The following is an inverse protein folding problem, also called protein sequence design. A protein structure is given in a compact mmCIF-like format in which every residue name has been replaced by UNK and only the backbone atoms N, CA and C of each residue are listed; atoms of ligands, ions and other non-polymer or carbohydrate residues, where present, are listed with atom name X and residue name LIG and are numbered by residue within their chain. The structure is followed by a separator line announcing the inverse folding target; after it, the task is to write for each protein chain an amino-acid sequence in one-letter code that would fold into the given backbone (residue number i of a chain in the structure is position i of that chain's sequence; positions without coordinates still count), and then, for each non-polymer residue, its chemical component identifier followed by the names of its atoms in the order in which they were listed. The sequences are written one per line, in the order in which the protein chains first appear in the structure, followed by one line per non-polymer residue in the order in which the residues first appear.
data_IF_804021461335
#
_entry.id   IF_804021461335
#
_cell.length_a   1.000
_cell.length_b   1.000
_cell.length_c   1.000
_cell.angle_alpha   90.00
_cell.angle_beta   90.00
_cell.angle_gamma   90.00
#
_symmetry.space_group_name_H-M   'P 1'
#
loop_
_entity.id
_entity.type
_entity.pdbx_description
1 polymer ?
#
# COMPACT_ATOMS: atom_id res chain seq x y z
N UNK A 1 21.42 -4.80 20.33
CA UNK A 1 20.93 -4.17 20.40
C UNK A 1 20.20 -3.55 18.79
N UNK A 2 21.27 -3.23 17.69
CA UNK A 2 21.38 -2.16 16.53
C UNK A 2 20.05 -3.08 15.76
N UNK A 3 20.13 -4.14 15.83
CA UNK A 3 19.74 -4.90 14.31
C UNK A 3 18.44 -5.83 14.79
N UNK A 4 17.98 -5.69 15.96
CA UNK A 4 16.65 -5.64 16.82
C UNK A 4 15.45 -5.48 15.58
N UNK A 5 14.73 -6.48 15.42
CA UNK A 5 13.29 -5.60 15.11
C UNK A 5 12.28 -5.42 16.01
N UNK A 6 11.96 -4.29 16.03
CA UNK A 6 10.81 -3.24 16.95
C UNK A 6 9.84 -4.06 16.56
N UNK A 7 9.08 -4.85 17.33
CA UNK A 7 7.61 -5.84 17.12
C UNK A 7 6.65 -5.47 17.87
N UNK A 8 6.86 -3.87 18.83
CA UNK A 8 5.88 -3.28 20.00
C UNK A 8 5.97 -2.01 19.46
N UNK A 9 5.01 -1.16 19.67
CA UNK A 9 5.18 0.33 19.68
C UNK A 9 5.92 0.98 20.98
N UNK A 10 7.12 0.81 20.68
CA UNK A 10 8.37 1.85 21.52
C UNK A 10 8.05 3.53 21.77
N UNK A 11 7.48 3.24 22.45
CA UNK A 11 7.56 4.85 23.20
C UNK A 11 6.32 5.16 22.41
N UNK A 12 5.34 5.41 22.74
CA UNK A 12 3.99 5.68 22.31
C UNK A 12 4.00 7.22 21.97
N UNK A 13 4.30 7.54 20.51
CA UNK A 13 3.75 8.49 19.70
C UNK A 13 4.80 9.88 20.72
N UNK A 14 6.52 9.42 21.31
CA UNK A 14 6.42 10.76 21.86
C UNK A 14 6.36 12.60 20.67
N UNK A 15 6.94 11.76 19.53
CA UNK A 15 6.18 12.92 18.50
C UNK A 15 4.62 12.25 17.86
N UNK A 16 3.77 13.19 17.49
CA UNK A 16 2.68 13.23 16.50
C UNK A 16 2.94 12.51 15.36
N UNK A 17 2.24 11.51 14.89
CA UNK A 17 2.16 11.37 13.61
C UNK A 17 2.36 12.04 12.26
N UNK A 18 1.95 13.55 12.82
CA UNK A 18 2.08 15.26 11.79
C UNK A 18 3.32 15.20 11.98
N UNK A 19 4.12 15.46 13.04
CA UNK A 19 5.73 15.38 13.11
C UNK A 19 6.48 14.69 12.13
N UNK A 20 6.46 13.78 12.41
CA UNK A 20 6.88 12.75 11.24
C UNK A 20 6.71 12.40 9.54
N UNK A 21 5.31 13.18 9.76
CA UNK A 21 5.32 13.13 7.83
C UNK A 21 5.93 14.95 7.75
N UNK A 22 6.00 15.84 8.09
CA UNK A 22 6.50 16.86 8.08
C UNK A 22 7.94 16.76 8.47
N UNK A 23 8.82 15.91 9.10
CA UNK A 23 10.07 15.61 9.15
C UNK A 23 10.35 14.47 7.82
N UNK A 24 9.57 13.90 7.13
CA UNK A 24 9.86 12.58 6.03
C UNK A 24 9.67 13.68 5.08
N UNK A 25 8.79 14.32 4.78
CA UNK A 25 8.29 15.58 3.61
C UNK A 25 9.81 16.57 3.32
N UNK A 26 10.16 16.92 4.50
CA UNK A 26 11.32 17.93 4.10
C UNK A 26 12.23 16.84 3.78
N UNK A 27 12.70 15.72 4.26
CA UNK A 27 13.56 14.63 4.13
C UNK A 27 13.65 13.99 2.61
N UNK A 28 12.16 14.22 2.15
CA UNK A 28 11.94 14.04 0.66
C UNK A 28 12.34 14.82 -0.54
N UNK A 29 12.00 16.26 -0.21
CA UNK A 29 12.44 17.63 -0.35
C UNK A 29 14.03 17.48 -0.55
N UNK A 30 15.02 17.58 0.20
CA UNK A 30 15.73 17.79 0.11
C UNK A 30 16.64 16.34 -0.65
N UNK A 31 16.09 15.19 -0.49
CA UNK A 31 16.62 14.26 -1.64
C UNK A 31 16.28 14.26 -2.66
N UNK A 32 15.51 15.36 -3.53
CA UNK A 32 14.77 15.10 -4.45
C UNK A 32 13.37 13.70 -4.73
N UNK A 33 13.33 13.53 -4.26
CA UNK A 33 12.36 11.83 -3.91
C UNK A 33 11.05 12.43 -3.41
N UNK A 34 10.10 13.67 -3.78
CA UNK A 34 9.09 14.03 -3.57
C UNK A 34 7.73 13.01 -4.18
N UNK A 35 7.14 11.94 -3.90
CA UNK A 35 6.58 10.98 -4.28
C UNK A 35 5.26 11.90 -5.66
N UNK A 36 4.64 12.95 -4.82
CA UNK A 36 3.69 13.80 -5.80
C UNK A 36 3.84 14.12 -7.11
N UNK A 37 5.16 14.51 -7.18
CA UNK A 37 5.63 15.21 -8.76
C UNK A 37 6.40 14.16 -9.19
N UNK A 38 6.23 12.78 -8.92
CA UNK A 38 6.92 11.81 -10.10
C UNK A 38 6.26 11.59 -10.76
N UNK A 39 6.52 11.29 -12.52
CA UNK A 39 5.39 11.09 -13.42
C UNK A 39 4.70 9.12 -13.46
N UNK A 40 5.53 8.63 -13.06
CA UNK A 40 5.15 6.93 -12.55
C UNK A 40 5.13 7.37 -10.94
N UNK A 41 3.67 7.44 -10.68
CA UNK A 41 3.05 7.06 -8.65
C UNK A 41 3.79 5.46 -8.64
N UNK A 42 4.11 5.63 -7.14
CA UNK A 42 4.12 4.39 -6.83
C UNK A 42 2.95 3.53 -6.60
N UNK A 43 3.24 2.01 -7.05
CA UNK A 43 2.16 1.24 -6.89
C UNK A 43 1.04 1.30 -5.53
N UNK A 44 0.35 0.99 -5.74
CA UNK A 44 -0.02 0.71 -4.70
C UNK A 44 0.08 0.07 -2.94
N UNK A 45 0.38 0.42 -1.57
CA UNK A 45 0.92 -0.14 -0.55
C UNK A 45 0.53 -1.68 -0.82
N UNK A 46 0.60 -2.37 -0.33
CA UNK A 46 0.45 -3.70 0.36
C UNK A 46 1.45 -4.26 1.37
N UNK A 47 0.53 -5.19 2.53
CA UNK A 47 0.80 -5.39 3.54
C UNK A 47 1.37 -7.00 3.03
N UNK A 48 2.68 -7.51 2.92
CA UNK A 48 2.87 -8.91 1.98
C UNK A 48 2.54 -10.07 2.68
N UNK A 49 2.16 -10.11 4.18
CA UNK A 49 1.41 -11.23 5.00
C UNK A 49 -0.10 -11.34 4.66
N UNK A 50 -0.36 -10.24 5.12
CA UNK A 50 -1.95 -10.30 4.62
C UNK A 50 -2.78 -9.52 3.48
N UNK A 51 -2.23 -9.28 2.75
CA UNK A 51 -2.49 -8.75 1.74
C UNK A 51 -3.50 -7.41 1.21
N UNK A 52 -3.50 -7.03 2.76
CA UNK A 52 -4.34 -5.22 2.89
C UNK A 52 -3.26 -4.51 2.74
N UNK A 53 -4.18 -3.50 1.90
CA UNK A 53 -3.65 -2.02 1.99
C UNK A 53 -4.09 -1.34 3.02
N UNK A 54 -3.13 -0.10 3.40
CA UNK A 54 -3.11 0.37 4.66
C UNK A 54 -3.95 2.05 3.70
N UNK A 55 -4.55 2.57 4.63
CA UNK A 55 -5.43 3.42 4.01
C UNK A 55 -5.20 4.88 4.68
N UNK A 56 -5.74 5.98 4.76
CA UNK A 56 -5.91 7.26 5.12
C UNK A 56 -4.55 7.86 5.70
N UNK A 57 -4.45 8.33 6.61
CA UNK A 57 -2.62 9.08 6.99
C UNK A 57 -1.54 7.87 7.16
N UNK A 58 -2.39 6.86 7.56
CA UNK A 58 -1.12 5.33 7.33
C UNK A 58 -0.61 5.45 5.79
N UNK A 59 -1.45 5.58 4.54
CA UNK A 59 -0.69 5.35 3.30
C UNK A 59 -0.39 6.59 2.98
N UNK A 60 -0.17 8.23 3.36
CA UNK A 60 0.55 9.06 3.60
C UNK A 60 1.72 8.67 3.64
N UNK A 61 1.75 8.15 4.79
CA UNK A 61 2.98 8.27 5.95
C UNK A 61 3.83 7.10 5.42
N UNK A 62 3.78 5.21 4.93
CA UNK A 62 4.37 4.85 4.34
C UNK A 62 4.85 5.73 3.18
N UNK A 63 4.12 6.38 1.96
CA UNK A 63 4.28 6.61 0.73
C UNK A 63 5.43 7.58 1.19
N UNK A 64 5.46 8.24 1.86
CA UNK A 64 6.47 9.33 2.04
C UNK A 64 8.07 8.39 2.82
N UNK A 65 7.67 7.66 3.61
CA UNK A 65 8.72 6.77 3.95
C UNK A 65 9.11 6.22 2.95
N UNK A 66 9.06 5.40 2.29
CA UNK A 66 9.21 4.91 0.95
C UNK A 66 10.09 5.65 0.10
N UNK A 67 9.48 6.75 -0.49
CA UNK A 67 9.97 7.73 -0.59
C UNK A 67 11.30 8.26 -0.66
N UNK A 68 11.48 8.17 1.18
CA UNK A 68 12.65 9.44 1.53
C UNK A 68 13.96 8.30 1.13
N UNK A 69 13.59 6.65 1.24
CA UNK A 69 14.47 5.37 1.53
C UNK A 69 15.06 5.56 0.31
N UNK A 70 14.19 6.30 -0.81
CA UNK A 70 14.42 5.91 -2.43
C UNK A 70 13.78 4.32 -2.71
N UNK A 71 12.69 4.07 -2.35
CA UNK A 71 12.33 2.61 -2.01
C UNK A 71 11.56 2.35 -3.68
N UNK A 72 11.60 1.56 -4.66
CA UNK A 72 11.30 1.07 -5.62
C UNK A 72 10.09 0.43 -5.36
N UNK A 73 9.67 -0.01 -3.96
CA UNK A 73 8.31 -0.68 -3.79
C UNK A 73 7.32 -0.71 -2.24
N UNK A 74 6.60 -0.43 -2.41
CA UNK A 74 5.70 -0.33 -1.10
C UNK A 74 4.89 -1.82 -0.54
N UNK A 75 5.92 -2.57 -0.47
CA UNK A 75 5.53 -4.17 -0.14
C UNK A 75 6.03 -3.97 1.38
N UNK A 76 5.09 -4.19 2.54
CA UNK A 76 5.17 -3.88 3.38
C UNK A 76 5.14 -5.10 4.54
N UNK A 77 5.97 -5.37 5.88
CA UNK A 77 5.64 -6.41 6.97
C UNK A 77 5.50 -5.70 8.09
N UNK A 78 4.48 -6.59 9.15
CA UNK A 78 4.65 -6.10 9.87
C UNK A 78 5.71 -6.47 11.02
N UNK A 79 5.96 -5.73 11.93
CA UNK A 79 7.55 -6.08 12.86
C UNK A 79 7.44 -7.53 13.61
N UNK A 80 6.62 -7.44 14.02
CA UNK A 80 6.08 -8.96 14.78
C UNK A 80 5.99 -10.56 13.88
N UNK A 81 5.78 -10.02 12.48
CA UNK A 81 5.70 -10.90 11.55
C UNK A 81 7.13 -11.49 10.91
N UNK A 82 8.02 -10.22 10.84
CA UNK A 82 9.38 -9.89 10.31
C UNK A 82 10.12 -10.92 11.40
N UNK A 83 9.60 -10.20 12.52
CA UNK A 83 10.84 -10.76 13.80
C UNK A 83 10.69 -12.61 13.90
N UNK A 84 9.63 -12.99 14.07
CA UNK A 84 8.90 -14.10 13.91
C UNK A 84 9.36 -14.96 12.62
N UNK A 85 9.33 -14.70 11.88
CA UNK A 85 10.02 -15.44 10.39
C UNK A 85 11.63 -15.24 10.02
N UNK A 86 12.20 -14.53 11.40
CA UNK A 86 13.57 -14.08 11.33
C UNK A 86 14.03 -13.67 10.30
N UNK A 87 13.69 -12.31 9.73
CA UNK A 87 14.08 -11.38 8.57
C UNK A 87 15.13 -10.38 9.75
N UNK A 88 15.83 -10.12 8.55
CA UNK A 88 17.16 -9.55 9.28
C UNK A 88 17.52 -8.25 8.59
N UNK A 89 17.73 -7.23 9.36
CA UNK A 89 17.80 -5.57 8.72
C UNK A 89 19.09 -5.63 7.84
N UNK A 90 19.18 -4.83 7.26
CA UNK A 90 20.40 -4.30 6.45
C UNK A 90 21.19 -3.47 7.04
N UNK A 91 20.54 -2.65 7.99
CA UNK A 91 20.87 -1.50 8.82
C UNK A 91 20.46 -1.04 9.59
N UNK A 92 20.23 0.13 10.57
CA UNK A 92 19.84 0.84 11.87
C UNK A 92 18.48 1.00 11.43
N UNK A 93 17.61 0.37 10.14
CA UNK A 93 16.57 0.88 9.62
C UNK A 93 14.93 0.95 10.51
N UNK A 94 14.67 1.90 10.85
CA UNK A 94 13.90 2.89 11.69
C UNK A 94 12.28 2.21 11.22
N UNK A 95 11.87 1.12 12.26
CA UNK A 95 10.40 1.40 11.36
C UNK A 95 9.63 2.59 11.51
N UNK A 96 8.53 2.23 10.38
CA UNK A 96 7.51 3.15 10.81
C UNK A 96 6.40 2.46 12.02
N UNK A 97 5.33 3.35 12.82
CA UNK A 97 4.44 3.20 13.57
C UNK A 97 3.11 3.37 12.86
N UNK A 98 2.08 2.50 12.71
CA UNK A 98 1.27 2.51 11.84
C UNK A 98 0.11 2.67 13.37
N UNK A 99 -1.07 3.60 12.92
CA UNK A 99 -2.13 3.97 13.95
C UNK A 99 -3.51 3.14 13.42
N UNK A 100 -4.31 3.01 14.20
CA UNK A 100 -6.10 2.44 13.80
C UNK A 100 -6.58 2.43 15.58
N UNK A 101 -8.04 2.24 14.83
CA UNK A 101 -9.05 2.54 15.92
C UNK A 101 -9.30 1.22 16.04
N UNK A 102 -9.05 0.41 17.54
CA UNK A 102 -9.29 -0.99 17.74
C UNK A 102 -10.89 -0.51 18.90
N UNK A 103 -12.02 -0.60 18.69
CA UNK A 103 -12.95 -0.71 19.36
C UNK A 103 -12.98 0.89 20.37
N UNK A 104 -12.54 1.64 19.38
CA UNK A 104 -12.60 3.34 20.34
C UNK A 104 -11.29 3.40 21.14
N UNK A 105 -10.25 2.43 20.97
CA UNK A 105 -8.68 2.43 21.76
C UNK A 105 -8.00 2.85 20.36
N UNK A 106 -7.12 3.44 20.22
CA UNK A 106 -5.86 4.16 19.22
C UNK A 106 -4.91 2.73 19.74
N UNK A 107 -4.76 2.00 18.77
CA UNK A 107 -3.54 0.72 18.74
C UNK A 107 -2.69 1.48 17.62
N UNK A 108 -1.54 1.03 18.33
CA UNK A 108 -0.01 1.11 17.17
C UNK A 108 0.73 0.00 16.74
N UNK A 109 1.59 0.01 15.33
CA UNK A 109 1.87 -1.22 15.29
C UNK A 109 3.31 -0.80 14.37
N UNK A 110 4.56 -1.65 14.37
CA UNK A 110 5.88 -1.12 13.97
C UNK A 110 5.45 -1.74 12.23
N UNK A 111 5.72 -1.24 11.34
CA UNK A 111 5.84 -1.97 9.84
C UNK A 111 6.84 -1.21 9.32
N UNK A 112 7.56 -2.41 8.36
CA UNK A 112 8.82 -2.34 7.80
C UNK A 112 8.51 -2.45 6.55
N UNK A 113 9.13 -1.96 5.38
CA UNK A 113 9.27 -1.84 4.00
C UNK A 113 10.37 -3.27 3.76
N UNK A 114 10.27 -4.22 3.17
CA UNK A 114 10.50 -5.45 2.66
C UNK A 114 11.89 -5.28 1.99
N UNK A 115 12.67 -3.67 1.51
CA UNK A 115 14.12 -3.45 1.22
C UNK A 115 14.83 -3.10 2.37
N UNK A 116 14.36 -2.89 3.52
CA UNK A 116 14.65 -2.47 4.73
C UNK A 116 15.81 -3.48 5.02
N UNK A 117 15.02 -5.20 4.78
CA UNK A 117 15.61 -6.67 5.30
C UNK A 117 16.81 -7.32 4.12
N UNK A 118 18.00 -8.06 4.74
CA UNK A 118 18.41 -8.39 4.06
C UNK A 118 17.99 -9.54 2.69
N UNK A 119 18.44 -9.81 1.69
CA UNK A 119 17.72 -10.67 0.60
C UNK A 119 18.05 -11.71 1.34
N UNK A 120 19.29 -12.05 1.70
CA UNK A 120 19.75 -13.61 2.42
C UNK A 120 18.37 -14.26 3.04
N UNK A 121 17.99 -12.85 4.39
CA UNK A 121 17.20 -13.35 5.37
C UNK A 121 15.81 -13.31 4.61
N UNK A 122 15.14 -12.70 3.70
CA UNK A 122 14.26 -12.82 2.54
C UNK A 122 14.26 -14.21 1.90
N UNK A 123 15.12 -14.50 1.35
CA UNK A 123 15.44 -15.54 0.48
C UNK A 123 15.14 -17.28 1.34
N UNK A 124 15.81 -16.67 2.14
CA UNK A 124 15.77 -18.33 3.77
C UNK A 124 14.08 -17.76 4.58
N UNK A 125 13.30 -16.72 4.49
CA UNK A 125 12.08 -16.71 4.94
C UNK A 125 11.18 -17.34 3.88
N UNK A 126 10.81 -16.80 2.95
CA UNK A 126 10.50 -17.59 1.60
C UNK A 126 10.84 -18.99 1.47
N UNK A 127 11.67 -19.46 1.71
CA UNK A 127 12.25 -20.90 1.35
C UNK A 127 11.03 -21.46 2.42
N UNK A 128 10.61 -21.31 3.32
CA UNK A 128 10.01 -21.78 4.44
C UNK A 128 8.44 -22.73 4.02
N UNK A 129 8.08 -21.82 2.84
CA UNK A 129 6.62 -22.41 2.22
C UNK A 129 6.67 -23.85 1.54
N UNK A 130 8.36 -24.15 1.31
CA UNK A 130 8.41 -25.75 1.20
C UNK A 130 8.51 -26.83 2.06
N UNK A 131 8.95 -26.54 3.05
CA UNK A 131 9.63 -27.47 4.08
C UNK A 131 10.07 -26.67 5.92
N UNK A 132 8.89 -25.60 6.09
CA UNK A 132 9.43 -25.63 7.71
C UNK A 132 8.66 -26.39 8.51
N UNK A 133 8.88 -27.10 9.53
CA UNK A 133 7.90 -27.82 10.32
C UNK A 133 7.53 -26.97 10.55
N UNK A 134 7.51 -25.52 11.39
CA UNK A 134 6.52 -24.70 11.71
C UNK A 134 5.15 -23.98 10.74
N UNK A 135 4.08 -24.77 10.73
CA UNK A 135 3.13 -24.46 9.77
C UNK A 135 2.82 -22.89 10.24
N UNK A 136 2.90 -22.07 11.22
CA UNK A 136 3.25 -20.73 10.71
C UNK A 136 3.79 -19.88 9.98
N UNK A 137 5.32 -20.14 10.10
CA UNK A 137 5.86 -19.96 9.38
C UNK A 137 6.31 -20.35 7.77
N UNK A 138 5.45 -20.98 7.33
CA UNK A 138 4.97 -21.79 6.20
C UNK A 138 3.70 -21.05 5.75
N UNK A 139 2.95 -20.81 6.31
CA UNK A 139 1.81 -19.91 6.39
C UNK A 139 2.22 -18.31 5.90
N UNK A 140 3.21 -17.79 6.42
CA UNK A 140 3.36 -16.36 6.17
C UNK A 140 4.24 -16.46 4.93
N UNK A 141 5.06 -17.71 4.86
CA UNK A 141 6.18 -17.27 3.55
C UNK A 141 5.46 -17.70 2.15
N UNK A 142 3.95 -18.71 2.25
CA UNK A 142 2.96 -18.91 1.55
C UNK A 142 2.40 -17.44 0.91
N UNK A 143 2.10 -16.55 2.12
CA UNK A 143 1.11 -15.10 1.92
C UNK A 143 1.95 -14.67 1.50
N UNK A 144 3.12 -14.45 1.53
CA UNK A 144 4.38 -13.63 1.53
C UNK A 144 4.68 -13.66 -0.35
N UNK A 145 4.91 -14.73 -0.95
CA UNK A 145 5.06 -15.53 -2.33
C UNK A 145 3.47 -14.23 -2.90
N UNK A 146 2.82 -15.17 -2.61
CA UNK A 146 1.46 -14.60 -3.59
C UNK A 146 0.73 -13.15 -3.24
N UNK A 147 1.49 -12.33 -2.29
CA UNK A 147 0.81 -11.06 -2.47
C UNK A 147 1.76 -10.25 -2.98
N UNK A 148 3.18 -10.52 -2.80
CA UNK A 148 4.28 -10.48 -3.97
C UNK A 148 4.16 -10.38 -5.07
N UNK A 149 3.88 -11.45 -5.38
CA UNK A 149 3.43 -12.26 -7.01
C UNK A 149 2.29 -11.45 -7.50
N UNK A 150 1.17 -10.97 -6.67
CA UNK A 150 0.15 -10.10 -7.36
C UNK A 150 0.56 -8.99 -7.48
N UNK A 151 1.13 -8.16 -6.61
CA UNK A 151 1.91 -6.69 -6.42
C UNK A 151 2.83 -6.47 -7.75
N UNK A 152 3.24 -7.38 -8.21
CA UNK A 152 4.41 -7.40 -8.94
C UNK A 152 3.56 -7.74 -10.74
N UNK A 153 2.82 -8.32 -10.43
CA UNK A 153 2.03 -8.78 -11.28
C UNK A 153 0.40 -7.74 -11.76
N UNK A 154 -0.21 -7.20 -10.77
CA UNK A 154 -1.50 -6.56 -10.99
C UNK A 154 -2.54 -6.91 -11.02
N UNK A 155 -2.33 -8.40 -10.81
CA UNK A 155 -3.62 -9.09 -11.79
C UNK A 155 -5.32 -9.02 -11.54
N UNK A 156 -5.04 -8.70 -9.87
CA UNK A 156 -6.44 -8.91 -8.91
C UNK A 156 -6.34 -7.44 -9.07
N UNK A 157 -5.46 -6.35 -9.34
CA UNK A 157 -5.95 -5.28 -9.57
C UNK A 157 -6.83 -3.79 -10.72
N UNK A 158 -6.47 -5.16 -11.63
CA UNK A 158 -7.13 -4.51 -13.08
C UNK A 158 -8.27 -4.42 -13.01
N UNK A 159 -9.23 -5.04 -12.01
CA UNK A 159 -10.91 -5.41 -12.19
C UNK A 159 -11.30 -4.25 -11.07
N UNK A 160 -10.41 -4.48 -9.88
CA UNK A 160 -11.06 -3.33 -9.10
C UNK A 160 -10.63 -1.83 -9.65
N UNK A 161 -9.81 -1.94 -10.28
CA UNK A 161 -9.31 -0.45 -10.98
C UNK A 161 -10.52 0.13 -11.68
N UNK A 162 -10.67 -0.89 -13.08
CA UNK A 162 -11.91 -0.75 -14.23
C UNK A 162 -13.23 -0.81 -13.23
N UNK A 163 -13.67 -0.88 -12.26
CA UNK A 163 -14.48 -0.42 -11.63
C UNK A 163 -14.74 1.04 -11.11
N UNK A 164 -13.31 1.02 -10.09
CA UNK A 164 -13.49 2.84 -9.64
C UNK A 164 -13.23 3.66 -10.96
N UNK A 165 -12.98 3.55 -12.51
CA UNK A 165 -12.90 4.05 -13.81
C UNK A 165 -14.11 4.83 -13.68
N UNK A 166 -15.08 3.54 -13.82
CA UNK A 166 -16.15 3.63 -14.04
C UNK A 166 -17.40 4.56 -13.54
N UNK A 167 -17.06 4.17 -11.78
CA UNK A 167 -17.76 5.20 -11.03
C UNK A 167 -17.16 6.72 -11.27
N UNK A 168 -15.77 6.82 -11.62
CA UNK A 168 -15.63 8.39 -11.52
C UNK A 168 -15.99 8.87 -12.73
N UNK A 169 -16.44 8.18 -14.31
CA UNK A 169 -17.13 8.53 -15.40
C UNK A 169 -18.27 8.73 -15.35
N UNK A 170 -19.32 8.01 -14.50
CA UNK A 170 -20.67 8.23 -14.01
C UNK A 170 -20.89 9.17 -13.14
N UNK A 171 -20.14 9.67 -12.36
CA UNK A 171 -19.73 10.61 -11.35
C UNK A 171 -19.33 12.13 -11.59
N UNK A 172 -18.73 11.98 -12.83
CA UNK A 172 -18.33 13.18 -13.71
C UNK A 172 -19.36 13.32 -14.59
N UNK A 173 -19.96 12.61 -15.04
CA UNK A 173 -21.03 13.04 -16.14
C UNK A 173 -22.25 13.05 -15.31
N UNK A 174 -23.12 12.83 -14.61
CA UNK A 174 -24.17 13.30 -13.89
C UNK A 174 -23.70 14.68 -13.46
N UNK A 175 -24.58 15.70 -13.88
CA UNK A 175 -24.19 17.19 -13.57
C UNK A 175 -24.87 17.26 -11.64
N UNK A 176 -25.92 16.60 -11.21
CA UNK A 176 -25.98 17.08 -9.84
C UNK A 176 -25.18 16.26 -9.05
N UNK A 177 -24.85 15.21 -9.41
CA UNK A 177 -23.27 14.70 -8.59
C UNK A 177 -21.89 15.31 -8.68
N UNK A 178 -21.75 15.85 -10.17
CA UNK A 178 -20.42 17.20 -10.28
C UNK A 178 -20.50 18.33 -9.38
N UNK A 179 -21.98 18.67 -9.18
CA UNK A 179 -22.59 20.02 -8.37
C UNK A 179 -21.87 19.84 -6.67
N UNK A 180 -22.26 18.41 -6.25
CA UNK A 180 -22.35 17.85 -5.00
C UNK A 180 -19.92 17.35 -4.64
N UNK A 181 -19.51 17.17 -6.18
CA UNK A 181 -18.01 16.95 -6.16
C UNK A 181 -17.55 18.65 -5.66
N UNK A 182 -18.15 19.44 -6.75
CA UNK A 182 -17.89 20.52 -6.38
C UNK A 182 -17.31 21.47 -5.25
N UNK A 183 -18.96 21.56 -4.71
CA UNK A 183 -19.47 21.66 -3.49
C UNK A 183 -18.45 21.61 -2.04
N UNK A 184 -18.26 19.68 -2.28
CA UNK A 184 -17.63 18.78 -0.70
C UNK A 184 -16.11 19.49 -1.38
N UNK A 185 -15.12 19.89 -2.60
CA UNK A 185 -13.69 20.10 -2.96
C UNK A 185 -14.08 22.16 -1.93
N UNK A 186 -14.97 22.73 -2.23
CA UNK A 186 -15.07 24.10 -1.94
C UNK A 186 -14.98 23.95 -0.31
N UNK A 187 -16.07 22.83 0.51
CA UNK A 187 -15.99 22.79 1.52
C UNK A 187 -14.73 22.34 2.46
N UNK A 188 -14.35 21.48 1.69
CA UNK A 188 -12.88 20.45 2.29
C UNK A 188 -11.43 21.80 1.94
N UNK A 189 -11.54 22.87 1.40
CA UNK A 189 -10.75 23.45 1.33
C UNK A 189 -10.91 24.65 1.62
N UNK A 190 -12.32 25.37 2.20
CA UNK A 190 -13.00 26.70 2.46
C UNK A 190 -11.77 27.45 3.56
N UNK A 191 -11.11 26.58 4.03
CA UNK A 191 -10.30 27.04 5.49
C UNK A 191 -8.80 26.98 5.17
N UNK A 192 -8.48 26.53 4.04
CA UNK A 192 -7.32 26.21 2.93
C UNK A 192 -6.25 27.38 2.79
N UNK A 193 -5.22 27.84 3.24
CA UNK A 193 -4.08 28.87 2.52
C UNK A 193 -4.09 28.11 1.03
N UNK A 194 -3.13 29.04 0.09
CA UNK A 194 -2.83 28.54 -0.94
C UNK A 194 -1.91 27.68 -1.42
N UNK A 195 -1.08 27.80 -0.39
CA UNK A 195 -0.14 26.66 -0.26
C UNK A 195 -1.27 25.44 0.16
N UNK A 196 -2.15 24.77 0.96
CA UNK A 196 -2.34 24.09 1.53
C UNK A 196 -3.60 23.59 0.11
N UNK A 197 -4.00 24.38 -0.29
CA UNK A 197 -5.06 24.48 -1.96
C UNK A 197 -4.62 23.81 -3.18
N UNK A 198 -2.75 24.08 -3.30
CA UNK A 198 -2.39 23.63 -4.10
C UNK A 198 -2.15 22.85 -3.99
N UNK A 199 -1.36 21.89 -2.58
CA UNK A 199 -1.22 20.83 -2.40
C UNK A 199 -2.23 19.74 -2.32
N UNK A 200 -3.61 19.87 -2.05
CA UNK A 200 -4.98 19.38 -2.39
C UNK A 200 -5.77 19.07 -3.38
N UNK A 201 -4.99 20.12 -4.10
CA UNK A 201 -5.29 20.12 -5.46
C UNK A 201 -4.54 18.87 -6.42
N UNK A 202 -3.22 19.32 -6.40
CA UNK A 202 -2.45 18.19 -6.98
C UNK A 202 -2.15 16.79 -6.41
N UNK A 203 -2.43 16.62 -5.54
CA UNK A 203 -2.43 15.72 -4.58
C UNK A 203 -3.60 14.43 -4.89
N UNK A 204 -5.31 14.98 -4.97
CA UNK A 204 -6.59 14.60 -5.43
C UNK A 204 -6.20 13.93 -6.94
N UNK A 205 -5.56 14.63 -8.10
CA UNK A 205 -5.43 14.23 -9.33
C UNK A 205 -4.23 12.61 -8.87
N UNK A 206 -3.34 13.07 -8.36
CA UNK A 206 -1.82 11.77 -7.94
C UNK A 206 -2.70 10.48 -7.15
N UNK A 207 -3.82 10.67 -6.09
CA UNK A 207 -4.09 9.95 -6.22
C UNK A 207 -5.35 8.91 -6.95
N UNK A 208 -5.79 9.86 -7.60
CA UNK A 208 -6.88 9.09 -8.47
C UNK A 208 -6.38 8.33 -9.34
N UNK A 209 -4.87 8.74 -10.10
CA UNK A 209 -3.64 7.94 -10.85
C UNK A 209 -3.44 6.73 -10.50
N UNK A 210 -2.88 6.77 -9.20
CA UNK A 210 -2.78 5.65 -8.42
C UNK A 210 -3.84 4.68 -8.48
N UNK A 211 -4.63 4.99 -8.00
CA UNK A 211 -6.21 4.17 -7.82
C UNK A 211 -6.41 3.45 -8.99
N UNK A 212 -6.83 4.44 -10.30
CA UNK A 212 -7.25 3.97 -11.11
C UNK A 212 -6.47 4.05 -12.62
N UNK A 213 -5.14 4.70 -12.51
CA UNK A 213 -4.67 4.70 -13.66
C UNK A 213 -5.17 6.10 -14.64
N UNK A 214 -6.69 6.77 -14.12
CA UNK A 214 -7.35 8.24 -15.20
C UNK A 214 -5.88 9.14 -14.59
N UNK A 215 -5.68 10.21 -15.56
CA UNK A 215 -5.22 11.72 -15.44
C UNK A 215 -6.32 12.25 -15.63
N UNK A 216 -6.87 13.04 -14.55
CA UNK A 216 -7.94 13.77 -14.61
C UNK A 216 -7.55 15.24 -15.28
N UNK A 217 -6.43 15.99 -14.60
CA UNK A 217 -6.33 16.71 -15.09
C UNK A 217 -4.51 16.54 -15.86
N UNK A 218 -4.34 17.88 -16.86
CA UNK A 218 -3.35 17.27 -17.27
C UNK A 218 -1.91 17.18 -16.64
N UNK A 219 -0.67 16.84 -17.22
CA UNK A 219 0.78 16.55 -16.48
C UNK A 219 0.63 18.05 -16.21
N UNK A 220 1.91 18.13 -15.06
CA UNK A 220 2.42 19.09 -14.30
C UNK A 220 3.71 19.74 -14.94
N UNK A 221 3.52 20.93 -15.75
CA UNK A 221 4.52 21.34 -15.82
C UNK A 221 5.89 21.89 -14.90
N UNK A 222 7.11 21.99 -15.28
CA UNK A 222 8.17 21.70 -14.34
C UNK A 222 7.95 23.12 -13.51
N UNK A 223 7.15 24.11 -13.94
CA UNK A 223 6.83 25.20 -13.22
C UNK A 223 5.75 24.78 -12.34
N UNK A 224 4.59 24.25 -12.74
CA UNK A 224 4.04 23.83 -11.66
C UNK A 224 4.09 22.25 -10.43
N UNK A 225 5.47 22.26 -10.81
CA UNK A 225 5.96 20.99 -10.33
C UNK A 225 6.87 21.91 -9.09
N UNK A 226 7.32 22.86 -9.58
CA UNK A 226 8.30 23.83 -8.51
C UNK A 226 7.54 24.61 -7.75
N UNK A 227 6.47 24.84 -7.98
CA UNK A 227 5.50 25.11 -7.02
C UNK A 227 4.16 24.67 -5.96
N UNK A 228 4.72 23.24 -6.31
CA UNK A 228 4.02 22.64 -5.56
C UNK A 228 4.85 21.93 -4.30
N UNK A 229 6.42 22.17 -4.82
CA UNK A 229 7.27 21.91 -3.97
C UNK A 229 7.47 22.69 -3.06
N UNK A 230 7.83 24.07 -3.24
CA UNK A 230 7.31 25.18 -2.33
C UNK A 230 6.21 25.17 -1.76
N UNK A 231 4.77 25.20 -2.32
CA UNK A 231 4.46 24.68 -0.93
C UNK A 231 4.19 23.68 0.07
N UNK A 232 4.97 22.46 -0.82
CA UNK A 232 5.27 21.25 0.66
C UNK A 232 5.91 21.80 1.48
N UNK A 233 7.49 22.35 0.87
CA UNK A 233 7.83 22.79 1.81
C UNK A 233 7.82 23.85 2.84
N UNK A 234 6.78 24.79 2.31
CA UNK A 234 6.16 25.45 2.91
C UNK A 234 5.44 25.43 4.34
N UNK A 235 4.59 24.34 3.58
CA UNK A 235 3.04 23.81 5.03
C UNK A 235 4.42 22.90 5.72
N UNK A 236 4.96 22.18 5.25
CA UNK A 236 6.09 21.40 6.04
C UNK A 236 6.92 21.81 7.09
N UNK A 237 7.58 22.93 6.97
CA UNK A 237 8.24 24.36 7.63
C UNK A 237 7.71 24.85 8.32
N UNK A 238 5.98 24.80 8.64
CA UNK A 238 5.26 25.23 9.72
C UNK A 238 4.98 24.18 10.72
N UNK A 239 4.96 24.00 12.31
CA UNK A 239 5.19 23.14 13.34
C UNK A 239 3.95 22.82 13.62
N UNK A 240 3.25 22.50 12.68
CA UNK A 240 1.57 22.20 13.05
C UNK A 240 1.17 20.95 12.13
N UNK A 241 -0.29 20.54 12.59
CA UNK A 241 -0.38 19.44 11.49
C UNK A 241 -1.02 19.28 9.87
N UNK A 242 -1.21 20.89 9.57
CA UNK A 242 -1.70 21.52 8.42
C UNK A 242 -1.37 20.35 7.34
N UNK A 243 0.62 19.91 7.08
CA UNK A 243 0.40 19.39 5.81
C UNK A 243 -0.31 17.68 5.99
N UNK A 244 0.20 17.25 7.12
CA UNK A 244 -0.51 15.69 7.14
C UNK A 244 -2.02 15.79 7.15
N UNK A 245 -2.80 16.68 7.55
CA UNK A 245 -4.35 16.79 7.53
C UNK A 245 -4.24 17.14 6.31
N UNK A 246 -3.71 18.04 5.38
CA UNK A 246 -4.43 18.55 4.07
C UNK A 246 -3.54 17.07 3.42
N UNK A 247 -2.56 16.44 3.47
CA UNK A 247 -2.48 15.09 2.74
C UNK A 247 -3.87 13.89 3.03
N UNK A 248 -3.87 13.80 4.17
CA UNK A 248 -4.89 13.05 4.74
C UNK A 248 -6.31 13.47 4.01
N UNK A 249 -6.54 14.18 4.28
CA UNK A 249 -8.35 15.13 3.54
C UNK A 249 -8.10 14.81 2.06
N UNK A 250 -6.74 15.14 0.88
CA UNK A 250 -6.60 14.83 -0.19
C UNK A 250 -6.73 13.57 -0.83
N UNK A 251 -6.46 12.77 -0.05
CA UNK A 251 -6.34 10.93 0.46
C UNK A 251 -8.07 10.38 0.44
N UNK A 252 -8.01 11.17 1.31
CA UNK A 252 -9.68 10.71 1.55
C UNK A 252 -10.94 10.99 0.64
N UNK A 253 -11.18 12.69 0.04
CA UNK A 253 -11.52 13.30 -1.13
C UNK A 253 -11.28 12.21 -2.37
N UNK A 254 -9.91 11.96 -2.80
CA UNK A 254 -9.92 11.31 -4.18
C UNK A 254 -10.79 9.63 -3.63
N UNK A 255 -10.64 9.24 -2.86
CA UNK A 255 -11.03 7.74 -2.46
C UNK A 255 -12.47 7.98 -2.91
N UNK A 256 -13.62 9.05 -2.11
CA UNK A 256 -14.77 9.26 -2.31
C UNK A 256 -15.22 9.80 -3.80
N UNK A 257 -14.61 10.07 -4.83
CA UNK A 257 -14.48 10.35 -6.03
C UNK A 257 -14.41 8.61 -7.16
N UNK A 258 -13.77 7.27 -6.21
CA UNK A 258 -13.95 6.29 -6.39
C UNK A 258 -15.15 5.37 -6.63
N UNK A 259 -15.83 5.99 -5.32
CA UNK A 259 -17.44 5.31 -5.08
C UNK A 259 -18.33 5.57 -5.97
N UNK A 260 -19.01 4.34 -6.33
CA UNK A 260 -20.93 4.79 -7.35
C UNK A 260 -21.32 5.52 -6.34
N UNK A 261 -21.82 6.50 -7.07
CA UNK A 261 -22.89 7.81 -6.14
C UNK A 261 -22.36 8.58 -5.17
N UNK A 262 -21.29 9.27 -5.66
CA UNK A 262 -20.30 10.08 -4.34
C UNK A 262 -21.45 10.85 -3.76
N UNK A 263 -20.53 9.89 -2.41
CA UNK A 263 -21.28 10.38 -0.74
C UNK A 263 -20.64 11.27 -0.03
N UNK A 264 -21.11 12.15 0.49
CA UNK A 264 -20.55 13.34 1.18
C UNK A 264 -19.56 12.46 2.12
N UNK A 265 -20.87 11.64 2.49
CA UNK A 265 -20.10 10.36 3.79
C UNK A 265 -19.49 9.33 3.50
N UNK A 266 -18.45 9.32 4.37
CA UNK A 266 -17.43 8.23 3.96
C UNK A 266 -18.58 6.96 4.02
N UNK A 267 -18.46 6.40 3.01
CA UNK A 267 -19.22 4.97 2.77
C UNK A 267 -18.29 3.73 3.25
N UNK A 268 -18.52 3.43 5.20
CA UNK A 268 -17.01 2.99 5.34
C UNK A 268 -18.01 1.35 5.30
N UNK A 269 -16.93 0.47 3.92
CA UNK A 269 -17.17 -0.87 3.70
C UNK A 269 -17.65 -1.27 4.84
N UNK A 270 -17.79 -2.77 4.88
CA UNK A 270 -17.61 -3.69 6.00
C UNK A 270 -16.30 -4.19 6.13
N UNK A 271 -15.16 -4.30 5.16
CA UNK A 271 -13.88 -3.86 5.48
C UNK A 271 -13.26 -2.80 6.13
N UNK A 272 -13.72 -1.62 6.01
CA UNK A 272 -13.28 -0.52 7.12
C UNK A 272 -14.02 -0.49 8.45
N UNK A 273 -14.96 -0.96 8.83
CA UNK A 273 -15.49 -1.17 10.38
C UNK A 273 -15.02 -2.33 10.70
N UNK A 274 -14.05 -3.48 9.79
CA UNK A 274 -14.02 -5.06 10.28
C UNK A 274 -12.32 -4.56 10.12
N UNK A 275 -11.46 -3.45 10.32
CA UNK A 275 -10.51 -2.70 10.10
C UNK A 275 -10.01 -2.91 11.51
N UNK A 276 -9.83 -4.10 12.04
CA UNK A 276 -9.00 -4.80 13.41
C UNK A 276 -7.46 -4.47 12.83
N UNK A 277 -6.74 -3.70 13.64
CA UNK A 277 -5.20 -3.75 13.44
C UNK A 277 -4.84 -5.16 14.15
N UNK A 278 -4.91 -5.83 13.71
CA UNK A 278 -4.65 -7.19 14.02
C UNK A 278 -2.99 -7.11 13.84
N UNK A 279 -2.28 -7.70 14.66
CA UNK A 279 -1.13 -8.27 15.39
C UNK A 279 -0.23 -7.63 16.23
N UNK A 280 -0.78 -8.38 17.37
CA UNK A 280 0.50 -8.25 18.80
C UNK A 280 1.14 -9.46 18.57
N UNK A 281 0.99 -10.33 17.85
CA UNK A 281 1.70 -11.67 17.77
C UNK A 281 1.57 -12.15 16.40
N UNK A 282 2.16 -13.15 15.89
CA UNK A 282 2.53 -13.58 14.60
C UNK A 282 0.96 -14.55 14.16
N UNK A 283 0.07 -13.51 13.69
CA UNK A 283 -0.81 -14.15 13.77
C UNK A 283 -1.72 -14.53 12.19
N UNK A 284 -0.67 -14.87 10.72
CA UNK A 284 -1.00 -15.07 9.81
C UNK A 284 -2.09 -16.79 9.57
N UNK A 285 -1.66 -17.14 10.60
CA UNK A 285 -2.75 -18.42 10.49
C UNK A 285 -4.05 -18.03 11.21
N UNK A 286 -4.88 -16.87 10.95
CA UNK A 286 -6.09 -16.77 11.26
C UNK A 286 -6.68 -15.69 9.69
N UNK A 287 -5.47 -15.54 9.12
CA UNK A 287 -5.72 -14.88 8.11
C UNK A 287 -6.25 -16.53 6.69
N UNK A 288 -7.81 -16.87 6.98
CA UNK A 288 -7.42 -18.04 6.08
C UNK A 288 -7.81 -16.98 4.59
N UNK A 289 -7.31 -17.87 3.70
CA UNK A 289 -7.11 -16.98 2.53
C UNK A 289 -8.25 -17.09 1.90
N UNK A 290 -8.99 -15.85 1.17
CA UNK A 290 -10.51 -16.15 0.18
C UNK A 290 -9.32 -16.88 -1.04
N UNK A 291 -10.46 -18.37 -1.35
CA UNK A 291 -10.13 -19.60 -2.20
C UNK A 291 -10.65 -18.17 -3.61
N UNK A 292 -9.57 -17.74 -4.39
CA UNK A 292 -10.10 -17.34 -5.35
C UNK A 292 -10.43 -18.47 -6.59
N UNK A 293 -11.63 -18.68 -7.26
CA UNK A 293 -11.92 -20.00 -7.84
C UNK A 293 -11.21 -19.74 -9.00
N UNK A 294 -10.87 -18.55 -9.60
CA UNK A 294 -10.35 -18.39 -11.05
C UNK A 294 -8.82 -18.89 -10.62
N UNK A 295 -7.99 -18.33 -9.80
CA UNK A 295 -6.49 -18.52 -9.58
C UNK A 295 -6.37 -20.01 -9.26
N UNK A 296 -7.00 -20.84 -8.64
CA UNK A 296 -7.36 -22.07 -8.26
C UNK A 296 -7.29 -22.74 -9.60
N UNK A 297 -8.08 -22.31 -10.50
CA UNK A 297 -8.66 -23.40 -11.68
C UNK A 297 -7.14 -22.69 -12.65
N UNK A 298 -6.65 -22.02 -12.83
CA UNK A 298 -5.27 -21.54 -14.02
C UNK A 298 -4.35 -22.79 -12.94
N UNK A 299 -3.90 -22.54 -11.83
CA UNK A 299 -3.11 -23.29 -11.07
C UNK A 299 -3.22 -25.27 -11.78
N UNK A 300 -4.41 -25.34 -11.35
CA UNK A 300 -4.76 -26.45 -11.65
C UNK A 300 -4.67 -26.94 -13.03
N UNK A 301 -4.66 -26.25 -13.99
CA UNK A 301 -4.69 -25.60 -15.82
C UNK A 301 -3.18 -26.42 -15.82
N UNK A 302 -2.18 -25.44 -14.93
CA UNK A 302 -0.74 -25.30 -15.38
C UNK A 302 -0.22 -26.52 -14.72
N UNK A 303 -0.71 -27.23 -13.80
CA UNK A 303 0.05 -28.66 -12.98
C UNK A 303 -0.73 -29.40 -14.18
N UNK A 304 -2.10 -29.50 -15.15
CA UNK A 304 -2.34 -30.35 -15.66
C UNK A 304 -0.83 -30.24 -16.97
N UNK A 305 -0.75 -29.24 -17.28
CA UNK A 305 0.07 -28.53 -18.63
C UNK A 305 1.58 -29.52 -18.44
N UNK A 306 2.10 -29.49 -17.29
CA UNK A 306 3.41 -29.98 -16.79
C UNK A 306 3.26 -31.24 -16.75
N UNK A 307 1.95 -32.09 -16.21
CA UNK A 307 1.59 -33.45 -16.18
C UNK A 307 1.72 -34.17 -17.55
N UNK A 308 1.19 -33.18 -18.64
CA UNK A 308 1.51 -33.72 -19.90
C UNK A 308 2.73 -33.08 -21.14
N UNK A 309 3.76 -32.26 -20.08
CA UNK A 309 4.81 -31.94 -20.65
C UNK A 309 5.97 -32.67 -19.92
N UNK A 310 5.96 -33.90 -19.26
CA UNK A 310 6.37 -34.65 -18.68
C UNK A 310 6.12 -35.51 -19.57
N UNK A 311 6.64 -36.09 -20.75
CA UNK A 311 6.88 -37.03 -21.45
C UNK A 311 6.81 -38.42 -20.85
N UNK A 312 5.63 -39.55 -21.09
CA UNK A 312 6.16 -40.72 -20.25
C UNK A 312 6.97 -41.74 -21.22
N UNK A 313 7.80 -42.08 -20.91
CA UNK A 313 9.01 -42.86 -21.93
C UNK A 313 7.68 -43.71 -22.34
N UNK A 314 7.80 -43.43 -23.55
CA UNK A 314 6.80 -44.91 -24.45
C UNK A 314 7.65 -46.08 -24.66
N UNK A 315 7.09 -47.10 -24.26
CA UNK A 315 7.53 -48.24 -24.00
C UNK A 315 8.12 -49.15 -25.90
N UNK A 316 9.21 -49.10 -25.40
CA UNK A 316 9.71 -49.37 -26.84
C UNK A 316 9.27 -51.08 -26.82
N UNK A 317 8.66 -51.43 -27.65
CA UNK A 317 8.12 -53.04 -27.53
C UNK A 317 8.70 -53.31 -28.93
N UNK A 318 10.07 -53.80 -28.42
CA UNK A 318 11.04 -55.00 -29.15
C UNK A 318 10.12 -56.03 -29.81
N UNK A 319 10.27 -56.28 -31.18
CA UNK A 319 9.22 -57.07 -31.86
C UNK A 319 11.03 -58.36 -31.89
N UNK A 320 10.79 -59.28 -30.89
CA UNK A 320 11.15 -60.42 -31.37
C UNK A 320 10.80 -61.40 -32.50
N UNK A 321 11.78 -60.89 -33.41
CA UNK A 321 11.92 -62.28 -34.87
C UNK A 321 12.04 -63.52 -33.83
N UNK A 322 11.64 -64.91 -33.88
CA UNK A 322 12.35 -65.91 -34.77
C UNK A 322 11.53 -66.72 -35.74
#
# INVERSE_FOLDING_TARGET
MKNEIKTYPVEALTDSIHNEINILMRDCIKSNRVPYIQFKPLPQDVNVVNGHHLGDINKVYLELKAASMGAESLKWIFGADAAFIGLEKKSDAKPLMITGNVRGKVDSQSVYLLEQFTEESLNKALSYSRSDDDKKKRTIAQNMIRNITEYDSGTVEAQLRENKRKNISNNLKSQNILKEIKQTFVNATSEYDNSQKLIFSALNNYYIKQETGLELNKPMTEQEKNELLLALEKTANTPSPRLALTLADSFLYSQRMTHYDFEQNRIFTKEDYDKKLSVTAPKAAEFEPKKNPELERDKDIDRIRERELEVKPRHITHQRGF
#
